data_IF_179217513227
#
_entry.id   IF_179217513227
#
_cell.length_a   1.000
_cell.length_b   1.000
_cell.length_c   1.000
_cell.angle_alpha   90.00
_cell.angle_beta   90.00
_cell.angle_gamma   90.00
#
_symmetry.space_group_name_H-M   'P 1'
#
loop_
_entity.id
_entity.type
_entity.pdbx_description
1 polymer ?
#
# COMPACT_ATOMS: atom_id res chain seq x y z
N UNK A 1 -20.33 -9.89 26.95
CA UNK A 1 -18.95 -9.37 26.10
C UNK A 1 -19.45 -8.89 24.52
N UNK A 2 -20.33 -7.71 24.62
CA UNK A 2 -20.62 -7.05 23.65
C UNK A 2 -19.10 -7.09 22.43
N UNK A 3 -19.13 -7.65 21.78
CA UNK A 3 -18.22 -7.20 20.29
C UNK A 3 -18.59 -5.69 19.95
N UNK A 4 -17.60 -4.74 20.90
CA UNK A 4 -17.72 -3.65 20.44
C UNK A 4 -16.80 -3.31 18.84
N UNK A 5 -17.67 -4.17 18.04
CA UNK A 5 -16.72 -3.68 16.38
C UNK A 5 -16.27 -2.02 16.39
N UNK A 6 -15.32 -2.08 16.88
CA UNK A 6 -14.23 -0.68 16.33
C UNK A 6 -14.91 -0.19 14.89
N UNK A 7 -15.64 1.02 14.81
CA UNK A 7 -15.50 1.52 13.75
C UNK A 7 -14.88 1.24 12.88
N UNK A 8 -14.93 1.22 11.69
CA UNK A 8 -13.90 0.45 10.47
C UNK A 8 -13.25 2.24 10.47
N UNK A 9 -11.81 1.92 10.25
CA UNK A 9 -11.05 3.07 9.84
C UNK A 9 -11.16 3.69 8.64
N UNK A 10 -11.22 4.95 8.33
CA UNK A 10 -11.56 5.52 7.25
C UNK A 10 -10.17 5.34 6.17
N UNK A 11 -9.12 5.63 7.10
CA UNK A 11 -8.05 5.05 6.28
C UNK A 11 -7.89 3.04 5.88
N UNK A 12 -8.10 2.63 6.77
CA UNK A 12 -8.50 1.35 6.10
C UNK A 12 -9.16 0.97 5.01
N UNK A 13 -10.11 1.52 5.24
CA UNK A 13 -11.31 1.41 4.09
C UNK A 13 -10.32 1.97 2.56
N UNK A 14 -10.39 3.19 2.70
CA UNK A 14 -9.21 3.87 1.35
C UNK A 14 -7.98 2.98 1.19
N UNK A 15 -7.52 2.20 2.41
CA UNK A 15 -6.84 1.33 1.60
C UNK A 15 -7.26 0.32 0.80
N UNK A 16 -8.21 -0.58 1.27
CA UNK A 16 -9.12 -1.77 0.79
C UNK A 16 -9.56 -1.43 -0.52
N UNK A 17 -10.60 -0.30 -0.57
CA UNK A 17 -10.71 0.28 -2.12
C UNK A 17 -9.75 0.88 -2.69
N UNK A 18 -8.53 1.16 -2.68
CA UNK A 18 -7.39 1.55 -3.43
C UNK A 18 -6.97 0.23 -3.65
N UNK A 19 -6.69 -1.01 -3.10
CA UNK A 19 -6.35 -1.97 -3.49
C UNK A 19 -7.32 -2.83 -4.40
N UNK A 20 -8.82 -3.08 -4.18
CA UNK A 20 -9.33 -3.29 -5.40
C UNK A 20 -9.53 -2.64 -6.48
N UNK A 21 -9.17 -1.19 -6.35
CA UNK A 21 -8.98 -0.43 -7.81
C UNK A 21 -8.12 -0.71 -8.45
N UNK A 22 -6.68 -1.04 -7.79
CA UNK A 22 -5.23 -0.97 -8.40
C UNK A 22 -4.42 -1.79 -8.11
N UNK A 23 -5.15 -2.90 -6.94
CA UNK A 23 -3.57 -4.12 -6.63
C UNK A 23 -5.02 -5.27 -7.23
N UNK A 24 -4.53 -6.37 -7.99
CA UNK A 24 -4.87 -7.71 -8.30
C UNK A 24 -5.39 -8.27 -6.78
N UNK A 25 -6.46 -8.65 -6.78
CA UNK A 25 -7.12 -8.98 -5.60
C UNK A 25 -7.94 -10.28 -6.31
N UNK A 26 -7.37 -11.67 -6.44
CA UNK A 26 -8.21 -12.73 -6.88
C UNK A 26 -8.81 -13.02 -5.50
N UNK A 27 -10.12 -13.90 -5.61
CA UNK A 27 -10.24 -14.16 -4.95
C UNK A 27 -9.43 -15.83 -4.20
N UNK A 28 -9.31 -15.80 -3.34
CA UNK A 28 -9.18 -17.03 -2.57
C UNK A 28 -10.48 -17.98 -2.73
N UNK A 29 -9.43 -19.53 -3.34
CA UNK A 29 -10.44 -20.43 -2.79
C UNK A 29 -9.38 -21.87 -2.34
N UNK A 30 -10.30 -22.82 -2.05
CA UNK A 30 -9.57 -24.10 -1.44
C UNK A 30 -9.98 -25.18 -2.16
N UNK A 31 -9.49 -25.71 -3.66
CA UNK A 31 -9.37 -26.60 -4.26
C UNK A 31 -8.26 -27.15 -4.82
N UNK A 32 -7.97 -28.49 -5.18
CA UNK A 32 -7.10 -29.01 -5.99
C UNK A 32 -7.24 -28.66 -7.84
N UNK A 33 -5.74 -28.50 -8.30
CA UNK A 33 -6.25 -28.07 -9.47
C UNK A 33 -6.41 -29.01 -10.37
N UNK A 34 -7.16 -28.67 -11.32
CA UNK A 34 -7.38 -29.83 -12.48
C UNK A 34 -6.93 -29.97 -13.36
N UNK A 35 -6.00 -30.94 -14.28
CA UNK A 35 -5.44 -31.11 -15.48
C UNK A 35 -6.24 -30.55 -16.66
N UNK A 36 -7.00 -29.93 -16.74
CA UNK A 36 -8.15 -29.38 -17.81
C UNK A 36 -7.97 -28.33 -17.84
N UNK A 37 -7.76 -27.38 -16.63
CA UNK A 37 -7.23 -26.02 -16.39
C UNK A 37 -6.09 -25.32 -15.85
N UNK A 38 -4.97 -26.39 -15.28
CA UNK A 38 -3.87 -25.78 -15.17
C UNK A 38 -2.74 -26.61 -15.88
N UNK A 39 -1.74 -26.06 -15.79
CA UNK A 39 -0.35 -26.76 -16.18
C UNK A 39 0.30 -26.80 -14.73
N UNK A 40 1.62 -27.73 -14.61
CA UNK A 40 2.40 -28.01 -13.11
C UNK A 40 3.49 -27.37 -13.56
N UNK A 41 3.93 -26.63 -13.16
CA UNK A 41 5.40 -26.32 -13.50
C UNK A 41 6.23 -25.94 -12.29
N UNK A 42 7.96 -26.32 -12.73
CA UNK A 42 8.70 -26.15 -11.37
C UNK A 42 9.29 -24.86 -11.69
N UNK A 43 8.57 -23.54 -11.17
CA UNK A 43 9.21 -22.41 -11.26
C UNK A 43 10.28 -22.37 -9.91
N UNK A 44 11.56 -21.93 -10.54
CA UNK A 44 12.45 -21.74 -9.32
C UNK A 44 12.84 -20.08 -9.19
N UNK A 45 12.31 -19.03 -10.43
CA UNK A 45 12.69 -17.56 -10.15
C UNK A 45 11.93 -16.64 -10.88
N UNK A 46 11.59 -15.48 -10.70
CA UNK A 46 11.34 -14.96 -11.75
C UNK A 46 12.47 -13.32 -12.42
N UNK A 47 12.28 -13.18 -13.47
CA UNK A 47 13.15 -11.71 -13.82
C UNK A 47 12.24 -11.03 -14.67
N UNK A 48 12.54 -9.73 -13.94
CA UNK A 48 12.18 -8.36 -14.47
C UNK A 48 12.52 -8.18 -15.37
N UNK A 49 12.66 -7.41 -16.55
CA UNK A 49 13.45 -6.77 -17.68
C UNK A 49 12.85 -5.46 -17.57
N UNK A 50 13.57 -4.25 -17.12
CA UNK A 50 13.49 -2.82 -17.49
C UNK A 50 13.17 -2.59 -18.71
N UNK A 51 12.28 -1.65 -19.38
CA UNK A 51 11.96 -1.56 -20.85
C UNK A 51 12.89 -0.36 -21.38
N UNK A 52 13.55 0.13 -20.78
CA UNK A 52 14.18 1.59 -20.19
C UNK A 52 15.48 0.97 -20.47
N UNK A 53 16.40 0.80 -19.54
CA UNK A 53 17.43 0.44 -19.44
C UNK A 53 17.73 -1.13 -19.34
N UNK A 54 16.93 -1.74 -19.79
CA UNK A 54 17.25 -3.35 -19.96
C UNK A 54 18.07 -3.97 -18.68
N UNK A 55 18.24 -3.34 -17.72
CA UNK A 55 18.34 -3.80 -16.11
C UNK A 55 17.48 -4.98 -15.59
N UNK A 56 18.07 -6.38 -15.73
CA UNK A 56 17.51 -7.28 -15.09
C UNK A 56 17.42 -7.18 -13.53
N UNK A 57 16.26 -7.62 -13.17
CA UNK A 57 16.12 -7.83 -11.64
C UNK A 57 15.96 -9.18 -11.56
N UNK A 58 16.67 -9.88 -10.39
CA UNK A 58 15.97 -11.26 -10.26
C UNK A 58 15.32 -11.45 -8.83
N UNK A 59 14.34 -12.58 -9.03
CA UNK A 59 13.94 -12.89 -7.95
C UNK A 59 13.79 -14.14 -7.48
N UNK A 60 14.42 -14.73 -6.57
CA UNK A 60 14.44 -15.87 -6.52
C UNK A 60 12.60 -16.19 -5.54
N UNK A 61 12.37 -17.31 -5.75
CA UNK A 61 11.26 -18.05 -5.47
C UNK A 61 11.76 -19.31 -4.40
N UNK A 62 11.01 -19.13 -3.20
CA UNK A 62 10.78 -20.35 -2.15
C UNK A 62 10.60 -21.73 -2.83
N UNK A 63 11.50 -22.64 -2.67
CA UNK A 63 11.28 -24.08 -3.83
C UNK A 63 10.14 -25.03 -2.84
N UNK A 64 8.95 -25.10 -3.39
CA UNK A 64 8.16 -26.11 -2.49
C UNK A 64 7.59 -27.06 -3.35
N UNK A 65 8.13 -27.44 -4.64
CA UNK A 65 7.75 -28.34 -5.47
C UNK A 65 7.25 -27.30 -6.93
N UNK A 66 5.90 -27.96 -7.64
CA UNK A 66 5.47 -27.62 -9.16
C UNK A 66 4.03 -26.57 -8.63
N UNK A 67 4.43 -25.58 -8.83
CA UNK A 67 3.26 -25.11 -9.18
C UNK A 67 2.04 -24.56 -10.11
N UNK A 68 0.93 -24.29 -9.85
CA UNK A 68 0.27 -24.57 -11.18
C UNK A 68 -0.27 -23.47 -11.86
N UNK A 69 -0.19 -23.31 -12.38
CA UNK A 69 -0.44 -22.29 -13.66
C UNK A 69 -1.90 -22.19 -14.34
N UNK A 70 -2.18 -21.19 -14.71
CA UNK A 70 -3.44 -21.16 -15.14
C UNK A 70 -3.04 -21.33 -17.01
N UNK A 71 -3.68 -21.78 -17.61
CA UNK A 71 -3.25 -22.30 -18.98
C UNK A 71 -2.99 -21.24 -19.66
N UNK A 72 -3.78 -20.30 -19.65
CA UNK A 72 -4.01 -18.53 -20.22
C UNK A 72 -2.70 -18.05 -19.59
N UNK A 73 -2.35 -18.14 -18.62
CA UNK A 73 -1.02 -17.84 -18.00
C UNK A 73 -0.01 -17.84 -18.27
N UNK A 74 -0.30 -19.71 -18.34
CA UNK A 74 1.45 -20.24 -19.13
C UNK A 74 1.56 -20.01 -20.56
N UNK A 75 0.33 -19.88 -21.38
CA UNK A 75 0.48 -19.44 -22.56
C UNK A 75 0.82 -17.71 -22.73
N UNK A 76 0.59 -16.70 -21.93
CA UNK A 76 1.07 -15.73 -21.86
C UNK A 76 2.62 -15.54 -21.61
N UNK A 77 3.18 -16.40 -20.83
CA UNK A 77 4.82 -16.72 -20.97
C UNK A 77 5.37 -17.12 -22.04
N UNK A 78 4.45 -18.08 -22.72
CA UNK A 78 4.95 -18.55 -24.06
C UNK A 78 5.55 -17.20 -25.12
N UNK A 79 4.33 -16.27 -24.73
CA UNK A 79 4.47 -15.69 -26.36
C UNK A 79 5.55 -14.56 -25.68
N UNK A 80 6.15 -14.05 -24.40
CA UNK A 80 7.34 -13.66 -23.70
C UNK A 80 8.02 -14.26 -24.20
N UNK A 81 8.36 -15.54 -23.86
CA UNK A 81 9.57 -16.36 -24.12
C UNK A 81 10.07 -15.98 -25.74
N UNK A 82 9.23 -16.16 -26.63
CA UNK A 82 9.18 -15.93 -28.01
C UNK A 82 9.72 -14.82 -28.34
N UNK A 83 9.14 -13.63 -27.70
CA UNK A 83 9.43 -12.15 -27.98
C UNK A 83 10.84 -12.31 -27.90
N UNK A 84 11.64 -12.86 -26.76
CA UNK A 84 12.33 -12.87 -26.16
C UNK A 84 13.59 -13.73 -26.65
N UNK A 85 13.32 -14.66 -28.18
CA UNK A 85 13.82 -15.73 -28.19
C UNK A 85 14.71 -16.83 -27.48
N UNK A 86 14.13 -16.81 -26.22
CA UNK A 86 14.39 -17.60 -25.19
C UNK A 86 13.69 -19.26 -25.16
N UNK A 87 14.13 -20.36 -25.36
CA UNK A 87 13.98 -21.49 -25.46
C UNK A 87 12.22 -21.54 -24.33
N UNK A 88 11.70 -22.09 -24.76
CA UNK A 88 10.52 -22.51 -23.87
C UNK A 88 9.94 -24.14 -23.46
N UNK A 89 9.49 -24.38 -22.63
CA UNK A 89 9.66 -25.86 -21.61
C UNK A 89 8.44 -26.51 -22.98
N UNK A 90 8.58 -27.58 -23.62
CA UNK A 90 8.10 -28.54 -24.32
C UNK A 90 7.22 -29.43 -23.04
N UNK A 91 6.38 -30.28 -23.35
CA UNK A 91 5.60 -31.41 -22.92
C UNK A 91 6.33 -32.22 -21.69
N UNK A 92 7.66 -32.70 -22.73
CA UNK A 92 8.57 -33.51 -22.19
C UNK A 92 9.75 -32.93 -21.03
N UNK A 93 9.69 -31.36 -21.02
CA UNK A 93 10.18 -30.93 -19.73
C UNK A 93 9.54 -30.42 -19.22
N UNK A 94 8.10 -30.40 -19.07
CA UNK A 94 7.21 -30.22 -18.27
C UNK A 94 6.63 -31.53 -17.20
N UNK A 95 6.87 -32.77 -17.86
CA UNK A 95 7.00 -34.11 -16.79
C UNK A 95 8.67 -34.47 -16.66
N UNK A 96 9.49 -33.79 -16.70
CA UNK A 96 10.55 -34.19 -16.29
C UNK A 96 11.04 -32.89 -14.93
N UNK A 97 9.66 -31.90 -14.52
CA UNK A 97 10.04 -31.24 -13.87
C UNK A 97 11.09 -29.93 -14.01
N UNK A 98 11.59 -29.69 -15.57
CA UNK A 98 12.68 -29.17 -16.00
C UNK A 98 12.06 -27.63 -15.17
N UNK A 99 13.48 -26.82 -14.72
CA UNK A 99 13.14 -25.17 -14.01
C UNK A 99 12.62 -24.42 -15.17
N UNK A 100 11.32 -24.06 -14.29
CA UNK A 100 11.11 -22.82 -15.24
C UNK A 100 11.29 -20.88 -14.49
N UNK A 101 11.66 -20.33 -15.39
CA UNK A 101 11.94 -18.66 -15.29
C UNK A 101 11.09 -18.06 -15.84
N UNK A 102 9.96 -17.21 -14.42
CA UNK A 102 8.93 -16.84 -15.08
C UNK A 102 10.04 -15.42 -15.34
N UNK A 103 9.20 -14.77 -16.85
CA UNK A 103 9.93 -13.35 -17.50
C UNK A 103 8.95 -12.75 -17.48
N UNK A 104 8.97 -11.17 -16.62
CA UNK A 104 8.09 -10.03 -16.69
C UNK A 104 9.02 -8.90 -17.43
N UNK A 105 8.56 -7.75 -17.89
CA UNK A 105 8.63 -6.37 -18.59
C UNK A 105 8.03 -5.11 -17.88
N UNK A 106 8.82 -4.17 -17.54
CA UNK A 106 8.02 -3.19 -17.10
C UNK A 106 9.38 -2.06 -16.97
N UNK A 107 9.01 -1.13 -15.86
CA UNK A 107 10.25 -0.09 -15.80
C UNK A 107 10.37 -0.40 -13.96
N UNK A 108 11.86 -0.42 -13.59
CA UNK A 108 12.57 -0.69 -12.90
C UNK A 108 12.16 0.88 -11.97
N UNK A 109 12.29 1.09 -10.51
CA UNK A 109 11.99 2.32 -10.21
C UNK A 109 12.70 3.69 -10.44
N UNK A 110 13.96 3.21 -10.57
CA UNK A 110 15.16 4.26 -11.17
C UNK A 110 14.70 4.95 -12.36
N UNK A 111 14.01 4.40 -13.47
CA UNK A 111 13.15 4.47 -14.79
C UNK A 111 12.01 5.05 -14.65
N UNK A 112 11.42 4.45 -14.30
CA UNK A 112 9.78 4.60 -13.54
C UNK A 112 9.29 6.26 -13.78
N UNK A 113 10.05 6.97 -12.49
CA UNK A 113 9.63 8.24 -12.69
C UNK A 113 9.89 8.97 -14.08
N UNK A 114 11.05 8.69 -14.56
CA UNK A 114 11.24 9.35 -15.71
C UNK A 114 10.75 9.23 -17.19
N UNK A 115 9.63 8.33 -17.03
CA UNK A 115 9.16 7.82 -18.53
C UNK A 115 7.57 7.44 -17.88
N UNK A 116 7.04 7.49 -16.42
CA UNK A 116 5.56 7.19 -16.24
C UNK A 116 4.88 8.73 -15.98
N UNK A 117 6.08 9.33 -15.57
CA UNK A 117 5.50 11.28 -14.74
C UNK A 117 4.83 11.80 -16.31
N UNK A 118 5.86 11.47 -17.42
CA UNK A 118 5.54 12.17 -18.58
C UNK A 118 4.30 11.27 -19.12
N UNK A 119 4.05 10.36 -19.05
CA UNK A 119 2.65 9.00 -19.01
C UNK A 119 1.88 10.03 -19.89
N UNK A 120 1.08 9.54 -20.55
CA UNK A 120 -0.64 9.58 -21.10
C UNK A 120 -1.58 9.93 -20.36
N UNK A 121 -2.40 10.45 -20.80
CA UNK A 121 -4.12 10.65 -19.57
C UNK A 121 -4.19 9.30 -18.98
N UNK A 122 -4.05 8.51 -19.57
CA UNK A 122 -3.98 7.12 -18.51
C UNK A 122 -3.21 6.56 -17.80
N UNK A 123 -2.18 6.85 -17.56
CA UNK A 123 -1.01 6.68 -17.00
C UNK A 123 -1.46 7.82 -15.42
N UNK A 124 -1.36 8.83 -16.22
CA UNK A 124 -1.64 10.45 -15.22
C UNK A 124 -2.55 10.21 -14.38
N UNK A 125 -3.90 9.70 -14.43
CA UNK A 125 -4.46 9.35 -14.04
C UNK A 125 -4.36 8.51 -12.60
N UNK A 126 -3.53 7.27 -12.91
CA UNK A 126 -3.29 6.38 -11.86
C UNK A 126 -2.05 7.01 -10.97
N UNK A 127 -1.17 7.86 -11.46
CA UNK A 127 -0.11 8.45 -11.14
C UNK A 127 -0.94 9.32 -9.57
N UNK A 128 -2.01 10.05 -10.53
CA UNK A 128 -2.67 10.96 -9.02
C UNK A 128 -3.42 10.61 -8.11
N UNK A 129 -3.90 9.03 -8.76
CA UNK A 129 -4.52 8.19 -7.44
C UNK A 129 -3.93 7.60 -6.74
N UNK A 130 -2.96 7.44 -7.10
CA UNK A 130 -1.57 7.05 -6.38
C UNK A 130 -1.08 7.77 -5.36
N UNK A 131 -1.20 9.55 -5.74
CA UNK A 131 -0.46 10.31 -5.03
C UNK A 131 -1.67 10.38 -3.66
N UNK A 132 -2.95 10.49 -4.13
CA UNK A 132 -4.00 10.34 -3.44
C UNK A 132 -3.84 9.66 -1.98
N UNK A 133 -3.83 8.06 -2.61
CA UNK A 133 -3.70 7.50 -1.55
C UNK A 133 -2.30 7.34 -0.67
N UNK A 134 -0.94 7.88 -0.99
CA UNK A 134 -0.16 8.70 -0.44
C UNK A 134 -0.45 9.25 0.75
N UNK A 135 -1.38 10.82 0.28
CA UNK A 135 -2.07 11.83 0.91
C UNK A 135 -2.98 11.44 2.61
N UNK A 136 -3.24 9.87 1.82
CA UNK A 136 -4.48 9.78 2.90
C UNK A 136 -3.75 9.00 4.03
N UNK A 137 -2.16 8.17 3.65
CA UNK A 137 -1.71 7.40 4.60
C UNK A 137 -1.08 8.37 5.32
N UNK A 138 -0.45 9.35 4.72
CA UNK A 138 0.57 10.76 5.22
C UNK A 138 -0.02 11.51 6.24
N UNK A 139 -1.67 12.15 6.16
CA UNK A 139 -2.41 12.76 6.57
C UNK A 139 -2.84 12.14 8.43
N UNK A 140 -2.66 10.92 9.04
CA UNK A 140 -2.57 10.57 9.97
C UNK A 140 -1.52 10.58 10.70
N UNK A 141 -0.25 10.49 10.26
CA UNK A 141 1.57 10.96 10.41
C UNK A 141 1.72 11.99 10.80
N UNK A 142 1.34 13.36 9.83
CA UNK A 142 0.87 14.84 10.20
C UNK A 142 0.00 15.04 11.27
N UNK A 143 -1.02 14.86 11.21
CA UNK A 143 -2.11 14.95 12.77
C UNK A 143 -1.53 14.35 13.55
N UNK A 144 -0.61 13.24 13.81
CA UNK A 144 0.32 13.18 15.28
C UNK A 144 1.43 13.96 15.49
N UNK A 145 1.79 14.77 14.49
CA UNK A 145 3.37 15.43 14.41
C UNK A 145 2.72 16.68 15.22
N UNK A 146 1.48 17.27 14.35
CA UNK A 146 1.04 18.41 15.13
C UNK A 146 0.13 17.96 16.68
N UNK A 147 -0.16 17.21 17.07
CA UNK A 147 -0.91 16.48 18.42
C UNK A 147 0.28 16.50 19.14
N UNK A 148 1.88 16.15 19.19
CA UNK A 148 2.81 15.84 19.59
C UNK A 148 3.32 17.11 20.18
N UNK A 149 3.61 18.05 18.80
CA UNK A 149 3.63 19.39 18.72
C UNK A 149 3.23 20.41 20.15
N UNK A 150 1.75 19.88 19.57
CA UNK A 150 1.17 21.13 20.79
C UNK A 150 1.24 20.76 22.62
N UNK A 151 1.23 19.30 22.34
CA UNK A 151 1.99 18.58 23.74
C UNK A 151 3.14 18.81 24.52
N UNK A 152 4.34 18.88 23.36
CA UNK A 152 5.61 19.79 23.24
C UNK A 152 5.04 21.25 24.02
N UNK A 153 4.35 21.79 23.42
CA UNK A 153 4.06 23.32 23.58
C UNK A 153 3.72 23.66 24.91
N UNK A 154 2.48 22.63 25.59
CA UNK A 154 1.83 23.06 26.82
C UNK A 154 2.75 22.49 27.60
N UNK A 155 3.56 21.40 27.39
CA UNK A 155 4.60 21.25 28.85
C UNK A 155 5.73 22.39 29.02
N UNK A 156 6.15 23.00 27.70
CA UNK A 156 6.84 24.13 28.07
C UNK A 156 6.33 25.22 28.74
N UNK A 157 4.92 24.62 28.92
CA UNK A 157 4.45 26.50 30.03
C UNK A 157 4.71 25.86 31.71
N UNK A 158 4.90 24.84 31.95
CA UNK A 158 5.83 24.44 33.10
C UNK A 158 6.94 25.29 33.29
N UNK A 159 7.21 25.85 34.18
CA UNK A 159 8.90 26.41 34.56
C UNK A 159 9.26 25.55 36.01
N UNK A 160 8.59 25.11 36.61
CA UNK A 160 8.45 24.84 38.37
C UNK A 160 7.87 23.40 38.88
N UNK A 161 8.25 22.13 39.20
CA UNK A 161 7.29 20.86 39.76
C UNK A 161 6.24 21.14 40.15
N UNK A 162 6.01 22.18 40.91
CA UNK A 162 5.13 22.53 41.95
C UNK A 162 3.45 22.61 40.74
N UNK A 163 3.76 23.13 39.28
CA UNK A 163 2.81 23.61 38.24
C UNK A 163 2.11 22.42 37.52
N UNK A 164 3.01 21.14 37.59
CA UNK A 164 2.51 19.75 37.24
C UNK A 164 1.93 18.94 38.02
N UNK A 165 2.28 19.06 39.95
CA UNK A 165 1.97 18.61 40.89
C UNK A 165 0.88 18.17 40.88
N UNK A 166 -0.13 19.65 40.34
CA UNK A 166 -1.24 19.76 40.61
C UNK A 166 -2.31 18.92 39.95
N UNK A 167 -1.90 18.19 38.90
CA UNK A 167 -2.79 17.27 38.39
C UNK A 167 -2.24 15.78 38.79
N UNK A 168 -3.39 15.29 38.37
CA UNK A 168 -3.62 13.19 38.88
C UNK A 168 -2.30 13.00 37.86
N UNK A 169 -0.96 12.39 38.73
CA UNK A 169 0.08 11.37 37.99
C UNK A 169 -0.06 9.66 38.68
N UNK A 170 -1.00 9.86 39.44
CA UNK A 170 -0.91 8.47 40.16
C UNK A 170 -1.00 7.24 39.56
N UNK A 171 -1.57 6.86 37.83
CA UNK A 171 -1.86 6.10 36.95
C UNK A 171 -1.51 6.24 35.77
N UNK A 172 -1.67 5.42 34.59
CA UNK A 172 -1.32 5.25 33.39
C UNK A 172 -2.81 5.90 32.62
N UNK A 173 -3.92 5.55 33.20
CA UNK A 173 -5.48 6.25 33.12
C UNK A 173 -5.38 7.54 33.11
N UNK A 174 -5.02 8.10 34.26
CA UNK A 174 -4.52 9.48 35.14
C UNK A 174 -3.65 10.21 33.63
N UNK A 175 -2.76 9.75 33.30
CA UNK A 175 -1.84 10.33 32.45
C UNK A 175 -2.46 10.46 31.40
N UNK A 176 -2.81 9.53 30.86
CA UNK A 176 -3.31 9.50 29.48
C UNK A 176 -4.38 10.45 29.50
N UNK A 177 -5.15 10.76 29.63
CA UNK A 177 -6.51 11.50 30.08
C UNK A 177 -6.00 13.04 30.36
N UNK A 178 -5.11 13.42 30.62
CA UNK A 178 -4.24 14.56 31.37
C UNK A 178 -3.36 14.94 29.78
N UNK A 179 -2.56 13.96 29.12
CA UNK A 179 -2.30 14.06 27.83
C UNK A 179 -3.13 14.59 26.76
N UNK A 180 -4.65 13.64 26.77
CA UNK A 180 -5.20 14.07 25.96
C UNK A 180 -5.85 15.45 26.10
N UNK A 181 -6.20 15.87 26.84
CA UNK A 181 -6.57 17.10 27.65
C UNK A 181 -5.89 18.32 26.90
N UNK A 182 -4.06 17.90 27.27
CA UNK A 182 -3.09 19.13 27.00
C UNK A 182 -3.45 19.24 25.64
N UNK A 183 -3.78 18.42 24.58
CA UNK A 183 -3.75 17.92 23.13
C UNK A 183 -5.05 18.73 22.68
N UNK A 184 -6.11 18.43 23.38
CA UNK A 184 -7.26 18.88 23.12
C UNK A 184 -7.55 20.77 23.59
N UNK A 185 -6.64 21.07 24.05
CA UNK A 185 -6.83 22.37 24.37
C UNK A 185 -6.75 23.77 23.43
N UNK A 186 -5.58 23.34 22.46
CA UNK A 186 -5.58 23.86 21.62
C UNK A 186 -4.97 23.13 19.57
N UNK A 187 -6.74 22.92 19.20
CA UNK A 187 -6.39 21.88 17.76
C UNK A 187 -6.16 22.59 16.62
N UNK A 188 -5.91 23.69 16.71
CA UNK A 188 -5.19 24.75 15.70
C UNK A 188 -4.36 23.74 14.81
N UNK A 189 -3.26 23.55 15.31
CA UNK A 189 -2.29 22.81 13.94
C UNK A 189 -3.15 21.60 13.63
N UNK A 190 -3.61 20.94 13.86
CA UNK A 190 -4.47 19.64 13.57
C UNK A 190 -5.30 20.31 12.47
N UNK A 191 -6.39 21.04 12.66
CA UNK A 191 -7.30 22.04 12.21
C UNK A 191 -6.59 22.38 10.38
N UNK A 192 -5.18 23.15 10.77
CA UNK A 192 -4.42 23.63 9.44
C UNK A 192 -3.81 22.20 8.64
N UNK A 193 -3.53 21.17 9.60
CA UNK A 193 -3.28 20.24 8.52
C UNK A 193 -4.60 19.35 7.65
N UNK A 194 -5.58 19.40 8.52
CA UNK A 194 -6.47 18.97 7.92
C UNK A 194 -7.13 19.68 6.96
N UNK A 195 -7.48 21.50 7.08
CA UNK A 195 -7.34 21.83 5.88
C UNK A 195 -6.55 21.82 4.51
N UNK A 196 -5.06 21.94 4.95
CA UNK A 196 -4.23 21.78 3.83
C UNK A 196 -4.51 20.16 3.26
N UNK A 197 -4.46 18.94 4.08
CA UNK A 197 -5.25 17.99 3.15
C UNK A 197 -6.17 18.21 2.38
N UNK A 198 -7.85 18.73 2.54
CA UNK A 198 -8.41 18.77 2.19
C UNK A 198 -8.75 19.28 0.43
N UNK A 199 -7.38 20.60 0.61
CA UNK A 199 -7.57 21.34 -0.32
C UNK A 199 -6.80 20.71 -1.58
N UNK A 200 -5.24 20.29 -1.00
CA UNK A 200 -4.93 19.00 -1.58
C UNK A 200 -5.40 17.87 -2.19
N UNK A 201 -6.54 17.44 -1.45
CA UNK A 201 -7.04 16.22 -2.34
C UNK A 201 -8.05 16.72 -3.04
N UNK A 202 -8.88 17.71 -2.92
CA UNK A 202 -9.83 18.14 -3.32
C UNK A 202 -9.80 18.81 -4.93
N UNK A 203 -8.46 18.78 -5.02
CA UNK A 203 -8.02 19.50 -6.32
C UNK A 203 -7.29 18.59 -7.25
N UNK A 204 -7.21 17.28 -6.76
CA UNK A 204 -6.34 15.95 -7.02
C UNK A 204 -7.60 15.21 -7.08
N UNK A 205 -8.61 15.26 -7.14
CA UNK A 205 -9.96 14.61 -7.26
C UNK A 205 -10.57 14.88 -8.23
N UNK A 206 -10.30 16.30 -8.39
CA UNK A 206 -11.10 17.34 -9.53
C UNK A 206 -11.04 16.80 -10.63
N UNK A 207 -9.26 17.17 -10.58
CA UNK A 207 -8.44 16.88 -11.98
C UNK A 207 -8.28 15.42 -12.84
N UNK A 208 -8.80 14.58 -11.62
CA UNK A 208 -8.82 12.87 -11.98
C UNK A 208 -9.77 12.85 -12.57
N UNK A 209 -11.16 13.65 -12.33
CA UNK A 209 -13.02 13.16 -12.36
C UNK A 209 -13.00 13.94 -14.33
N UNK A 210 -12.26 15.14 -14.37
CA UNK A 210 -12.09 15.62 -15.70
C UNK A 210 -11.23 14.71 -16.33
N UNK A 211 -9.83 14.26 -16.75
CA UNK A 211 -9.42 13.31 -16.91
C UNK A 211 -10.13 11.69 -17.32
N UNK A 212 -10.85 12.11 -16.51
CA UNK A 212 -11.83 10.09 -16.60
C UNK A 212 -13.43 10.27 -17.68
N UNK A 213 -13.38 11.87 -17.63
CA UNK A 213 -14.91 11.59 -18.88
C UNK A 213 -14.35 11.10 -20.15
N UNK A 214 -13.49 11.27 -20.61
CA UNK A 214 -13.06 10.78 -21.73
C UNK A 214 -12.13 9.24 -21.97
N UNK A 215 -12.19 8.80 -20.99
CA UNK A 215 -11.35 7.58 -20.57
C UNK A 215 -12.72 6.48 -21.33
N UNK A 216 -12.19 5.55 -21.69
CA UNK A 216 -12.81 4.17 -21.92
C UNK A 216 -13.11 3.16 -21.05
N UNK A 217 -14.12 2.11 -20.68
CA UNK A 217 -14.17 1.78 -19.57
C UNK A 217 -13.25 0.98 -18.72
N UNK A 218 -12.17 0.02 -19.76
CA UNK A 218 -11.17 -0.37 -19.30
C UNK A 218 -9.90 -0.19 -20.09
N UNK A 219 -8.83 0.07 -19.53
CA UNK A 219 -7.39 0.81 -20.41
C UNK A 219 -6.31 -0.10 -19.62
N UNK A 220 -5.19 -0.06 -19.86
CA UNK A 220 -3.77 -0.51 -19.23
C UNK A 220 -2.92 0.81 -19.01
N UNK A 221 -2.50 0.60 -17.82
CA UNK A 221 -1.49 1.10 -16.90
C UNK A 221 -0.28 0.56 -16.68
N UNK A 222 1.24 1.11 -16.07
CA UNK A 222 2.30 0.85 -15.43
C UNK A 222 1.68 0.90 -13.72
N UNK A 223 2.00 0.25 -13.08
CA UNK A 223 1.82 -0.32 -11.76
C UNK A 223 2.75 -0.30 -11.00
N UNK A 224 2.76 0.23 -9.59
CA UNK A 224 4.60 -0.35 -8.94
C UNK A 224 3.81 -2.13 -8.49
N UNK A 225 4.82 -2.69 -8.79
CA UNK A 225 4.49 -3.91 -7.67
C UNK A 225 5.96 -4.59 -6.87
N UNK A 226 6.32 -4.78 -5.49
CA UNK A 226 6.90 -5.05 -4.78
C UNK A 226 7.46 -6.30 -5.40
N UNK A 227 8.95 -6.26 -5.26
CA UNK A 227 9.16 -7.52 -5.96
C UNK A 227 9.13 -8.53 -4.30
N UNK A 228 9.03 -8.45 -3.65
CA UNK A 228 9.14 -8.99 -2.32
C UNK A 228 7.34 -9.81 -1.91
N UNK A 229 6.53 -9.38 -2.74
CA UNK A 229 5.26 -9.95 -2.72
C UNK A 229 5.35 -11.20 -3.59
N UNK A 230 4.34 -11.89 -2.81
CA UNK A 230 4.33 -12.92 -3.17
C UNK A 230 3.24 -13.09 -4.43
N UNK A 231 3.22 -13.94 -5.86
CA UNK A 231 2.75 -13.84 -6.63
C UNK A 231 1.58 -15.51 -7.03
N UNK A 232 -0.21 -14.90 -7.40
CA UNK A 232 -0.11 -16.08 -8.05
C UNK A 232 -0.06 -16.04 -9.38
N UNK A 233 -0.07 -17.61 -9.79
CA UNK A 233 0.03 -17.91 -11.13
C UNK A 233 -1.17 -18.23 -12.00
N UNK A 234 -2.19 -17.76 -10.99
CA UNK A 234 -3.86 -18.30 -12.04
C UNK A 234 -4.49 -16.36 -11.73
N UNK A 235 -4.66 -16.10 -12.97
CA UNK A 235 -5.46 -14.65 -13.14
C UNK A 235 -7.19 -15.03 -12.75
N UNK A 236 -7.97 -15.79 -12.27
CA UNK A 236 -8.70 -16.38 -12.08
C UNK A 236 -8.85 -16.41 -10.56
N UNK A 237 -8.15 -17.07 -9.79
CA UNK A 237 -8.33 -17.38 -8.48
C UNK A 237 -7.13 -17.80 -7.71
N UNK A 238 -6.65 -17.28 -6.45
CA UNK A 238 -5.66 -17.31 -5.73
C UNK A 238 -6.30 -18.67 -4.49
N UNK A 239 -4.99 -19.27 -4.76
CA UNK A 239 -5.30 -21.12 -3.61
C UNK A 239 -3.76 -21.18 -3.59
N UNK A 240 -3.10 -22.21 -2.49
CA UNK A 240 -1.91 -22.01 -2.25
C UNK A 240 -1.19 -23.40 -2.82
N UNK A 241 -1.81 -23.93 -4.21
CA UNK A 241 -0.96 -24.20 -5.02
C UNK A 241 -0.84 -23.43 -6.77
N UNK A 242 -1.28 -22.53 -6.51
CA UNK A 242 -1.01 -21.19 -7.64
C UNK A 242 0.21 -20.07 -7.17
N UNK A 243 0.66 -20.34 -5.92
CA UNK A 243 1.36 -19.14 -5.22
C UNK A 243 2.59 -19.41 -5.49
N UNK A 244 3.34 -18.66 -5.54
CA UNK A 244 5.10 -18.31 -5.66
C UNK A 244 5.22 -17.15 -4.16
N UNK A 245 6.20 -17.96 -3.57
CA UNK A 245 6.47 -16.96 -2.33
C UNK A 245 8.29 -16.64 -2.70
N UNK A 246 8.21 -15.11 -2.91
CA UNK A 246 10.05 -14.33 -2.36
C UNK A 246 10.60 -15.18 -1.40
N UNK A 247 12.38 -15.70 -1.63
CA UNK A 247 12.76 -15.99 -0.61
C UNK A 247 12.77 -14.81 0.59
N UNK A 248 12.78 -15.32 2.04
CA UNK A 248 12.89 -14.38 3.28
C UNK A 248 13.71 -13.58 3.02
N UNK A 249 14.92 -13.68 2.16
CA UNK A 249 16.19 -12.34 2.43
C UNK A 249 15.91 -11.62 1.10
N UNK A 250 14.74 -11.72 0.00
CA UNK A 250 14.62 -11.11 -1.03
C UNK A 250 14.41 -9.30 -0.49
N UNK A 251 15.18 -8.43 -0.89
CA UNK A 251 15.07 -7.17 -0.72
C UNK A 251 13.46 -6.68 -1.50
N UNK A 252 13.12 -5.69 -1.23
CA UNK A 252 12.21 -5.29 -0.89
C UNK A 252 12.65 -3.96 -2.73
N UNK A 253 11.81 -4.61 -3.93
CA UNK A 253 12.25 -3.12 -4.69
C UNK A 253 10.70 -3.09 -5.65
N UNK A 254 10.61 -2.08 -5.83
CA UNK A 254 8.87 -1.51 -6.98
C UNK A 254 9.64 -1.90 -8.39
N UNK A 255 8.38 -2.63 -8.70
CA UNK A 255 8.74 -2.67 -10.09
C UNK A 255 7.57 -2.55 -10.85
N UNK A 256 7.19 -1.66 -11.94
CA UNK A 256 5.93 -1.02 -12.13
C UNK A 256 6.25 -2.16 -13.78
N UNK A 257 4.92 -2.80 -13.37
CA UNK A 257 4.49 -3.69 -14.69
C UNK A 257 2.86 -3.32 -15.13
N UNK A 258 2.45 -3.45 -16.47
CA UNK A 258 1.79 -3.20 -17.07
C UNK A 258 0.48 -4.25 -16.14
N UNK A 259 -0.71 -3.28 -16.14
CA UNK A 259 -2.11 -4.37 -15.58
C UNK A 259 -3.40 -3.25 -16.32
N UNK A 260 -4.50 -3.92 -16.22
CA UNK A 260 -5.34 -3.38 -16.91
C UNK A 260 -6.35 -3.09 -15.52
N UNK A 261 -6.89 -1.62 -15.45
CA UNK A 261 -7.95 -0.90 -14.51
C UNK A 261 -9.30 -0.65 -15.02
N UNK A 262 -9.98 -0.45 -14.47
CA UNK A 262 -11.32 -0.09 -14.86
C UNK A 262 -11.85 1.16 -14.29
N UNK A 263 -12.71 1.43 -14.91
CA UNK A 263 -12.87 3.02 -15.04
C UNK A 263 -13.66 3.23 -13.69
N UNK A 264 -15.10 2.36 -13.38
CA UNK A 264 -15.92 2.07 -12.58
C UNK A 264 -15.18 2.25 -11.28
N UNK A 265 -14.04 1.56 -11.00
CA UNK A 265 -13.19 1.19 -9.89
C UNK A 265 -12.57 2.51 -9.24
N UNK A 266 -11.99 3.32 -10.27
CA UNK A 266 -11.44 4.19 -9.79
C UNK A 266 -12.38 5.23 -9.64
N UNK A 267 -13.54 5.06 -9.97
CA UNK A 267 -14.35 6.16 -9.99
C UNK A 267 -15.19 6.26 -8.44
N UNK A 268 -15.08 4.46 -7.94
CA UNK A 268 -15.37 4.43 -6.41
C UNK A 268 -14.36 4.96 -5.79
N UNK A 269 -13.27 4.62 -6.14
CA UNK A 269 -11.96 4.73 -5.18
C UNK A 269 -11.95 6.71 -4.97
N UNK A 270 -12.67 7.21 -5.70
CA UNK A 270 -12.60 8.97 -5.63
C UNK A 270 -13.78 9.12 -5.17
N UNK A 271 -14.80 8.40 -4.92
CA UNK A 271 -16.47 8.84 -4.37
C UNK A 271 -16.09 8.11 -2.84
N UNK A 272 -15.39 7.74 -2.28
CA UNK A 272 -14.56 7.72 -0.78
C UNK A 272 -14.99 8.23 0.00
N UNK A 273 -15.58 8.20 0.87
CA UNK A 273 -15.66 9.10 2.03
C UNK A 273 -14.39 9.21 2.63
N UNK A 274 -13.75 10.58 3.21
CA UNK A 274 -12.58 11.14 3.68
C UNK A 274 -12.63 11.62 4.71
N UNK A 275 -11.44 12.05 5.59
CA UNK A 275 -11.74 12.52 6.99
C UNK A 275 -11.97 13.80 6.84
N UNK A 276 -13.06 14.10 7.66
CA UNK A 276 -13.89 15.36 7.36
C UNK A 276 -13.99 16.79 8.41
N UNK A 277 -13.28 16.14 9.62
CA UNK A 277 -13.72 16.43 10.77
C UNK A 277 -12.22 16.21 11.67
N UNK A 278 -12.13 17.51 12.50
CA UNK A 278 -10.69 17.78 13.69
C UNK A 278 -11.08 16.30 14.56
N UNK A 279 -12.56 16.54 15.25
CA UNK A 279 -12.52 15.21 16.01
C UNK A 279 -12.10 13.52 15.13
N UNK A 280 -12.88 13.27 13.70
CA UNK A 280 -12.37 12.55 13.00
C UNK A 280 -10.82 12.42 13.10
N UNK A 281 -10.44 12.92 12.46
CA UNK A 281 -8.95 12.83 12.37
C UNK A 281 -7.98 12.66 13.92
N UNK A 282 -8.44 13.12 14.88
CA UNK A 282 -7.80 12.72 16.16
C UNK A 282 -8.19 11.53 16.69
N UNK A 283 -9.65 11.30 16.58
CA UNK A 283 -9.90 9.42 16.79
C UNK A 283 -9.01 8.90 15.78
N UNK A 284 -8.79 9.32 14.41
CA UNK A 284 -8.19 8.16 13.40
C UNK A 284 -6.77 8.32 13.68
N UNK A 285 -5.87 9.13 13.87
CA UNK A 285 -4.52 9.45 14.60
C UNK A 285 -4.42 8.56 15.99
N UNK A 286 -4.86 8.67 16.80
CA UNK A 286 -5.53 7.87 17.77
C UNK A 286 -4.17 8.37 18.84
N UNK A 287 -3.90 7.42 19.90
CA UNK A 287 -3.07 8.40 20.95
C UNK A 287 -1.83 7.15 20.88
N UNK A 288 -0.44 7.92 21.19
CA UNK A 288 0.60 7.58 21.22
C UNK A 288 1.58 6.97 22.48
N UNK A 289 1.72 6.08 23.03
CA UNK A 289 2.30 5.51 24.63
C UNK A 289 3.65 6.76 24.61
N UNK A 290 4.33 6.34 23.70
CA UNK A 290 5.07 7.73 23.21
C UNK A 290 5.28 9.03 23.91
N UNK A 291 3.90 9.47 23.79
CA UNK A 291 2.99 11.14 24.53
C UNK A 291 3.45 11.20 26.14
N UNK A 292 3.37 9.78 26.43
CA UNK A 292 3.48 9.99 28.62
C UNK A 292 5.05 9.48 28.20
N UNK A 293 5.59 8.83 27.57
CA UNK A 293 7.26 8.81 27.90
C UNK A 293 7.56 10.21 27.51
N UNK A 294 7.59 11.67 26.79
CA UNK A 294 7.26 12.81 26.85
C UNK A 294 7.41 13.41 28.04
N UNK A 295 6.14 13.36 28.77
CA UNK A 295 5.50 13.78 29.92
C UNK A 295 6.60 13.60 31.07
N UNK A 296 6.51 12.08 31.33
CA UNK A 296 7.60 11.61 32.18
C UNK A 296 8.88 12.10 32.46
N UNK A 297 9.55 12.17 30.93
CA UNK A 297 10.55 12.99 30.34
C UNK A 297 11.05 14.44 31.14
N UNK A 298 9.69 15.10 30.58
CA UNK A 298 9.78 16.60 31.13
C UNK A 298 9.66 16.65 32.63
N UNK A 299 8.98 15.89 33.12
CA UNK A 299 8.70 15.74 34.89
C UNK A 299 10.55 16.06 35.50
N UNK A 300 11.23 14.89 34.96
CA UNK A 300 12.39 14.17 34.94
C UNK A 300 13.12 15.28 34.98
N UNK A 301 12.92 16.50 34.31
CA UNK A 301 14.45 17.66 34.23
C UNK A 301 13.64 18.47 35.26
N UNK A 302 13.14 18.11 35.95
CA UNK A 302 12.99 19.36 37.18
C UNK A 302 13.38 18.87 38.73
N UNK A 303 13.80 17.13 38.05
CA UNK A 303 14.44 16.84 39.59
C UNK A 303 16.13 16.63 39.47
N UNK A 304 16.95 17.14 38.33
CA UNK A 304 18.05 17.54 38.62
C UNK A 304 18.49 19.05 39.09
#
# INVERSE_FOLDING_TARGET
MENQVQPENITNQLLNVFNYAFVESAPYSFFVPKKEKYVAVHVTKKIYTCLACAKQVEVKYHEAGVVYFSKERFEKQRAVYEKKALPFLSEKDLQAEKEFIYQETGYCEQCAPKVLLTGDAKQKIYNICQDIHKEDELLLVEAKVCMENQLKKWLNTFMKPSQITQYDLSSYSALKDLVCAAILDDTIGVENCLISYKNKIGKMIADTEKLLVDMPEKWSIHAARSTAIYESMSDELYHEYTVVFPEKNTIPQDFFIQRAIEKIRIEMFLKQSRVSSVEQLMLEAGFENAWIDLLIDHIATFEK
#
